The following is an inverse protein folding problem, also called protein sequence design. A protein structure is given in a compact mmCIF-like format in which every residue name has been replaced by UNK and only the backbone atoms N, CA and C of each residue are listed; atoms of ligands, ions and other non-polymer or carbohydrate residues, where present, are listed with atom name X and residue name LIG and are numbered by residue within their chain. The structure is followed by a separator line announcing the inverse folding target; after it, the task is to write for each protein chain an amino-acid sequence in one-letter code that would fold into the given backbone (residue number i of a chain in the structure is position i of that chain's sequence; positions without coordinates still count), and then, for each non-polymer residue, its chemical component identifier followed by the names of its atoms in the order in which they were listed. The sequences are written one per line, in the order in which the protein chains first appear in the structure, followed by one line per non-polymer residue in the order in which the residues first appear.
data_IF_377200367515
#
_entry.id   IF_377200367515
#
_cell.length_a   1.000
_cell.length_b   1.000
_cell.length_c   1.000
_cell.angle_alpha   90.00
_cell.angle_beta   90.00
_cell.angle_gamma   90.00
#
_symmetry.space_group_name_H-M   'P 1'
#
loop_
_entity.id
_entity.type
_entity.pdbx_description
1 polymer ?
#
# COMPACT_ATOMS: atom_id res chain seq x y z
N UNK A 1 -5.94 16.96 -8.21
CA UNK A 1 -5.71 17.03 -6.08
C UNK A 1 -4.39 16.32 -6.22
N UNK A 2 -2.96 17.61 -6.41
CA UNK A 2 -1.80 17.26 -6.23
C UNK A 2 -0.94 18.56 -5.64
N UNK A 3 -0.22 18.30 -4.72
CA UNK A 3 0.27 19.63 -3.93
C UNK A 3 1.45 20.03 -5.21
N UNK A 4 1.61 19.55 -6.18
CA UNK A 4 2.31 20.50 -7.49
C UNK A 4 1.59 20.69 -8.74
N UNK A 5 0.15 20.71 -8.25
CA UNK A 5 -0.31 21.39 -9.43
C UNK A 5 -0.12 22.74 -9.57
N UNK A 6 0.33 23.84 -8.46
CA UNK A 6 0.76 25.08 -9.41
C UNK A 6 2.16 25.06 -10.20
N UNK A 7 2.68 23.79 -10.35
CA UNK A 7 3.58 23.76 -11.77
C UNK A 7 2.88 23.59 -12.83
N UNK A 8 2.05 23.01 -12.88
CA UNK A 8 1.38 23.09 -14.09
C UNK A 8 0.18 21.47 -14.12
N UNK A 9 -0.05 20.87 -15.27
CA UNK A 9 -0.18 19.64 -15.49
C UNK A 9 0.62 18.44 -15.65
N UNK A 10 -0.24 17.62 -14.36
CA UNK A 10 0.54 16.25 -14.30
C UNK A 10 0.08 15.86 -15.37
N UNK A 11 0.82 15.07 -16.45
CA UNK A 11 0.23 14.52 -17.98
C UNK A 11 0.13 13.13 -18.00
N UNK A 12 1.37 12.63 -16.81
CA UNK A 12 1.21 10.77 -16.79
C UNK A 12 1.56 10.43 -15.51
N UNK A 13 1.81 9.18 -15.23
CA UNK A 13 2.09 8.79 -14.03
C UNK A 13 3.59 7.42 -14.77
N UNK A 14 4.09 6.88 -13.47
CA UNK A 14 4.95 5.71 -13.68
C UNK A 14 4.26 4.32 -14.39
N UNK A 15 5.18 3.38 -14.55
CA UNK A 15 4.63 1.90 -15.32
C UNK A 15 3.80 1.29 -13.78
N UNK A 16 4.47 1.32 -12.86
CA UNK A 16 3.64 1.04 -11.53
C UNK A 16 2.21 1.80 -10.51
N UNK A 17 1.78 2.55 -11.72
CA UNK A 17 0.48 3.82 -11.51
C UNK A 17 1.00 4.74 -9.84
N UNK A 18 1.75 4.58 -9.33
CA UNK A 18 1.69 5.05 -7.75
C UNK A 18 2.73 6.58 -7.98
N UNK A 19 3.18 7.00 -8.72
CA UNK A 19 4.21 8.12 -8.83
C UNK A 19 3.57 8.91 -9.75
N UNK A 20 2.70 10.53 -9.25
CA UNK A 20 2.20 11.34 -9.81
C UNK A 20 2.50 12.33 -9.58
N UNK A 21 4.04 12.75 -10.36
CA UNK A 21 4.83 13.98 -10.15
C UNK A 21 5.02 14.68 -11.53
N UNK A 22 4.79 16.08 -10.98
CA UNK A 22 4.85 16.94 -12.51
C UNK A 22 6.08 16.66 -13.22
N UNK A 23 6.35 16.78 -14.63
CA UNK A 23 7.44 16.87 -15.42
C UNK A 23 7.23 17.80 -16.54
N UNK A 24 8.73 18.37 -17.22
CA UNK A 24 8.76 19.26 -18.01
C UNK A 24 9.68 19.21 -19.34
N UNK A 25 9.85 19.11 -20.50
CA UNK A 25 10.98 19.21 -21.19
C UNK A 25 12.23 19.29 -20.71
N UNK A 26 12.46 19.83 -19.88
CA UNK A 26 13.66 20.22 -18.44
C UNK A 26 13.34 19.99 -17.78
N UNK A 27 12.68 19.52 -17.07
CA UNK A 27 12.34 18.63 -15.62
C UNK A 27 11.77 16.47 -15.91
N UNK A 28 12.43 15.93 -15.84
CA UNK A 28 12.08 14.77 -15.28
C UNK A 28 12.03 14.04 -13.91
N UNK A 29 10.46 13.95 -13.74
CA UNK A 29 10.37 13.44 -12.40
C UNK A 29 11.37 12.02 -12.13
N UNK A 30 11.53 11.80 -11.00
CA UNK A 30 12.59 10.88 -10.23
C UNK A 30 11.62 10.60 -8.76
N UNK A 31 11.47 8.64 -8.69
CA UNK A 31 10.88 7.85 -7.76
C UNK A 31 11.92 7.99 -6.74
N UNK A 32 12.12 8.30 -5.61
CA UNK A 32 12.60 8.17 -4.44
C UNK A 32 11.45 7.40 -3.23
N UNK A 33 11.85 5.90 -3.19
CA UNK A 33 10.94 5.10 -3.40
C UNK A 33 11.35 4.52 -1.28
N UNK A 34 10.55 4.46 -0.58
CA UNK A 34 10.66 3.28 0.15
C UNK A 34 9.50 2.57 1.15
N UNK A 35 9.45 1.26 1.56
CA UNK A 35 8.41 0.74 2.08
C UNK A 35 8.07 0.54 3.12
N UNK A 36 7.17 0.66 4.67
CA UNK A 36 7.06 0.35 5.58
C UNK A 36 6.41 -1.00 6.27
N UNK A 37 6.95 -2.42 6.87
CA UNK A 37 6.43 -3.38 7.07
C UNK A 37 5.12 -3.11 7.93
N UNK A 38 4.39 -3.00 8.15
CA UNK A 38 2.83 -2.75 8.78
C UNK A 38 2.87 -3.86 9.79
N UNK A 39 3.24 -5.50 9.37
CA UNK A 39 3.16 -6.12 10.64
C UNK A 39 4.27 -6.05 12.03
N UNK A 40 4.97 -5.22 11.66
CA UNK A 40 5.60 -4.67 12.87
C UNK A 40 5.13 -3.92 13.74
N UNK A 41 4.24 -3.39 13.37
CA UNK A 41 3.73 -2.73 14.51
C UNK A 41 2.28 -3.40 15.01
N UNK A 42 2.01 -4.37 14.61
CA UNK A 42 1.14 -5.45 15.75
C UNK A 42 1.95 -5.57 16.78
N UNK A 43 1.03 -5.55 17.98
CA UNK A 43 1.69 -5.76 19.27
C UNK A 43 0.81 -6.28 20.24
N UNK A 44 1.27 -7.50 21.01
CA UNK A 44 0.79 -8.24 21.53
C UNK A 44 1.14 -8.67 23.39
N UNK A 45 0.16 -8.46 24.23
CA UNK A 45 0.35 -8.85 25.62
C UNK A 45 -0.63 -10.51 25.83
N UNK A 46 -0.35 -10.94 27.00
CA UNK A 46 -1.07 -11.99 27.64
C UNK A 46 -2.81 -11.56 27.62
N UNK A 47 -3.81 -10.55 27.35
CA UNK A 47 -4.76 -10.21 27.13
C UNK A 47 -5.52 -9.98 25.89
N UNK A 48 -4.45 -8.84 24.71
CA UNK A 48 -5.12 -8.22 23.68
C UNK A 48 -3.90 -8.37 22.97
N UNK A 49 -4.09 -8.12 21.07
CA UNK A 49 -3.74 -7.84 20.72
C UNK A 49 -4.03 -6.60 19.76
N UNK A 50 -3.25 -5.42 19.54
CA UNK A 50 -3.33 -3.96 19.24
C UNK A 50 -2.19 -3.21 18.20
N UNK A 51 -3.02 -2.58 17.34
CA UNK A 51 -2.15 -1.51 16.86
C UNK A 51 -1.22 -0.65 16.84
N UNK A 52 -0.49 -0.31 17.21
CA UNK A 52 0.70 0.79 17.57
C UNK A 52 0.91 1.73 16.68
N UNK A 53 -0.04 2.69 16.69
CA UNK A 53 0.05 4.06 15.53
C UNK A 53 0.94 4.56 16.18
N UNK A 54 1.18 4.80 17.39
CA UNK A 54 2.73 5.82 18.03
C UNK A 54 4.16 5.44 17.41
N UNK A 55 4.21 3.94 17.16
CA UNK A 55 5.46 3.49 16.72
C UNK A 55 5.68 3.63 15.15
N UNK A 56 4.21 3.60 14.69
CA UNK A 56 4.49 3.36 13.41
C UNK A 56 4.41 5.26 12.91
N UNK A 57 4.16 5.95 13.35
CA UNK A 57 4.32 7.60 13.48
C UNK A 57 5.65 7.78 13.36
N UNK A 58 6.59 7.18 14.48
CA UNK A 58 7.31 7.45 14.40
C UNK A 58 8.70 7.18 13.74
N UNK A 59 8.51 5.82 13.29
CA UNK A 59 9.30 5.12 12.41
C UNK A 59 9.10 6.06 10.96
N UNK A 60 8.28 6.07 10.61
CA UNK A 60 7.72 7.06 9.12
C UNK A 60 8.24 8.53 9.13
N UNK A 61 8.62 8.75 10.77
CA UNK A 61 9.20 10.12 10.44
C UNK A 61 11.09 9.74 10.03
N UNK A 62 11.16 8.87 11.04
CA UNK A 62 12.66 8.40 10.39
C UNK A 62 12.97 8.08 8.47
N UNK A 63 12.11 7.36 8.00
CA UNK A 63 12.13 6.88 6.96
C UNK A 63 12.21 7.97 5.65
N UNK A 64 11.09 9.19 6.22
CA UNK A 64 10.67 10.79 5.62
C UNK A 64 12.17 11.08 5.68
N UNK A 65 12.99 11.48 6.76
CA UNK A 65 14.17 11.85 6.70
C UNK A 65 15.08 10.87 6.00
N UNK A 66 15.33 10.22 6.12
CA UNK A 66 15.88 8.81 5.31
C UNK A 66 15.78 9.66 3.95
N UNK A 67 14.66 9.12 3.02
CA UNK A 67 14.62 9.67 1.77
C UNK A 67 14.60 11.12 1.48
N UNK A 68 14.24 11.99 2.23
CA UNK A 68 15.27 13.52 2.08
C UNK A 68 16.39 13.55 1.39
N UNK A 69 17.06 12.85 2.54
CA UNK A 69 18.72 12.44 2.09
C UNK A 69 19.16 11.97 1.22
N UNK A 70 18.03 10.88 0.67
CA UNK A 70 18.76 10.25 -0.46
C UNK A 70 18.70 11.14 -2.13
N UNK A 71 17.44 12.13 -2.03
CA UNK A 71 17.73 13.44 -2.55
C UNK A 71 18.93 13.94 -3.00
N UNK A 72 19.57 14.30 -1.93
CA UNK A 72 20.83 14.95 -2.15
C UNK A 72 22.42 14.03 -2.50
N UNK A 73 21.86 12.49 -2.30
CA UNK A 73 22.90 11.64 -2.58
C UNK A 73 22.98 10.66 -2.99
N UNK A 74 22.07 10.91 -4.32
CA UNK A 74 21.62 10.38 -5.05
C UNK A 74 22.97 10.53 -6.39
N UNK A 75 23.04 9.39 -7.57
CA UNK A 75 23.36 9.69 -8.69
C UNK A 75 22.18 10.05 -9.69
N UNK A 76 22.33 11.15 -10.32
CA UNK A 76 21.03 11.37 -11.52
C UNK A 76 22.00 10.85 -12.84
N UNK A 77 21.03 9.95 -13.28
CA UNK A 77 21.65 9.82 -15.06
C UNK A 77 21.54 10.97 -16.10
N UNK A 78 20.31 12.31 -15.69
CA UNK A 78 20.55 13.51 -16.37
C UNK A 78 20.21 14.47 -15.70
N UNK A 79 20.68 15.91 -16.49
CA UNK A 79 20.59 16.81 -15.16
C UNK A 79 19.33 17.68 -15.12
N UNK A 80 18.63 16.90 -16.13
CA UNK A 80 16.76 17.52 -15.96
C UNK A 80 15.95 16.59 -14.64
N UNK A 81 16.42 15.06 -14.58
CA UNK A 81 16.33 14.23 -13.49
C UNK A 81 16.75 14.82 -11.59
N UNK A 82 18.04 15.46 -11.83
CA UNK A 82 18.64 16.28 -10.98
C UNK A 82 17.53 17.19 -10.54
N UNK A 83 17.83 18.25 -11.53
CA UNK A 83 17.20 19.73 -11.44
C UNK A 83 15.56 19.44 -10.95
N UNK A 84 14.82 18.94 -11.01
CA UNK A 84 13.27 18.14 -10.94
C UNK A 84 13.17 17.19 -9.69
N UNK A 85 14.56 16.97 -9.10
CA UNK A 85 14.53 15.89 -7.84
C UNK A 85 14.79 17.15 -6.72
N UNK A 86 15.67 17.73 -6.97
CA UNK A 86 16.49 18.89 -6.16
C UNK A 86 15.44 19.79 -5.89
N UNK A 87 14.67 20.53 -6.89
CA UNK A 87 13.38 21.84 -6.72
C UNK A 87 12.57 21.53 -6.22
N UNK A 88 11.70 20.41 -6.45
CA UNK A 88 10.45 20.12 -5.85
C UNK A 88 10.48 18.80 -4.60
N UNK A 89 12.10 18.20 -4.35
CA UNK A 89 12.00 16.92 -3.22
C UNK A 89 10.82 16.28 -3.18
N UNK A 90 10.37 15.32 -4.04
CA UNK A 90 9.21 14.52 -3.62
C UNK A 90 9.73 13.27 -2.95
N UNK A 91 9.32 12.76 -2.24
CA UNK A 91 9.06 10.88 -2.17
C UNK A 91 8.08 10.12 -2.25
N UNK A 92 8.21 8.88 -1.78
CA UNK A 92 7.05 8.35 -2.08
C UNK A 92 7.05 7.19 -0.83
N UNK A 93 6.78 7.60 0.16
CA UNK A 93 6.34 6.43 0.91
C UNK A 93 5.83 5.16 0.66
N UNK A 94 5.53 4.22 0.77
CA UNK A 94 4.75 2.69 0.59
C UNK A 94 4.70 2.12 1.67
N UNK A 95 3.60 0.83 1.82
CA UNK A 95 3.95 -0.09 2.76
C UNK A 95 3.79 -1.48 2.27
N UNK A 96 4.15 -2.80 3.08
CA UNK A 96 3.72 -4.37 2.77
C UNK A 96 3.58 -4.56 4.16
N UNK A 97 2.81 -5.74 3.22
CA UNK A 97 2.50 -6.92 4.83
C UNK A 97 0.86 -6.02 5.47
N UNK A 98 0.24 -5.30 4.46
CA UNK A 98 -1.02 -4.88 4.97
C UNK A 98 -2.31 -5.85 5.67
N UNK A 99 -1.98 -6.91 4.48
CA UNK A 99 -2.94 -8.30 4.62
C UNK A 99 -2.50 -9.03 6.34
N UNK A 100 -0.92 -9.25 6.28
CA UNK A 100 -0.31 -9.86 7.11
C UNK A 100 -0.64 -8.97 8.57
N UNK A 101 -0.67 -7.98 8.96
CA UNK A 101 -1.12 -6.83 10.38
C UNK A 101 -2.50 -7.60 10.18
N UNK A 102 -4.01 -7.10 9.33
CA UNK A 102 -5.00 -7.74 9.46
C UNK A 102 -5.16 -9.01 9.81
N UNK A 103 -4.28 -10.32 9.47
CA UNK A 103 -4.36 -11.59 10.03
C UNK A 103 -3.89 -11.85 11.51
N UNK A 104 -2.84 -11.02 11.72
CA UNK A 104 -2.47 -11.03 12.92
C UNK A 104 -3.26 -10.55 13.90
N UNK A 105 -4.09 -9.19 13.66
CA UNK A 105 -5.15 -8.58 14.69
C UNK A 105 -6.33 -9.67 14.39
N UNK A 106 -6.64 -10.61 13.36
CA UNK A 106 -7.93 -11.13 13.24
C UNK A 106 -8.82 -10.59 12.53
N UNK A 107 -8.38 -9.85 11.33
CA UNK A 107 -9.45 -9.18 10.99
C UNK A 107 -9.33 -9.54 9.86
N UNK A 108 -10.93 -10.23 8.89
CA UNK A 108 -10.74 -10.29 7.49
C UNK A 108 -10.75 -9.16 6.76
N UNK A 109 -10.34 -9.13 5.65
CA UNK A 109 -9.85 -8.24 4.59
C UNK A 109 -10.86 -7.46 4.33
N UNK A 110 -12.12 -8.08 3.88
CA UNK A 110 -13.39 -7.68 4.10
C UNK A 110 -14.20 -7.26 5.02
N UNK A 111 -13.82 -6.87 5.96
CA UNK A 111 -14.58 -6.63 7.12
C UNK A 111 -14.14 -4.79 7.31
N UNK A 112 -15.49 -4.36 8.22
CA UNK A 112 -15.31 -2.81 8.38
C UNK A 112 -14.31 -2.26 9.30
N UNK A 113 -13.54 -3.21 9.99
CA UNK A 113 -12.54 -3.39 10.72
C UNK A 113 -11.33 -3.16 10.13
N UNK A 114 -11.49 -3.64 9.33
CA UNK A 114 -10.28 -3.74 8.33
C UNK A 114 -10.01 -2.35 7.42
N UNK A 115 -11.36 -2.26 7.24
CA UNK A 115 -11.51 -1.04 6.72
C UNK A 115 -11.15 0.32 7.41
N UNK A 116 -11.43 -0.01 8.75
CA UNK A 116 -10.96 1.88 9.33
C UNK A 116 -9.67 1.56 9.81
N UNK A 117 -9.11 0.67 10.08
CA UNK A 117 -7.51 0.35 10.07
C UNK A 117 -7.05 0.54 9.20
N UNK A 118 -7.12 0.26 7.61
CA UNK A 118 -6.89 0.97 7.23
C UNK A 118 -6.46 2.72 6.67
N UNK A 119 -7.97 3.07 6.92
CA UNK A 119 -7.50 4.27 6.87
C UNK A 119 -7.03 4.78 8.16
N UNK A 120 -6.43 5.03 9.66
CA UNK A 120 -6.09 4.81 10.17
C UNK A 120 -4.66 4.95 9.99
N UNK A 121 -3.96 3.82 9.70
CA UNK A 121 -2.79 3.30 8.80
C UNK A 121 -2.32 4.37 8.27
N UNK A 122 -2.86 5.14 6.84
CA UNK A 122 -2.37 5.40 5.97
C UNK A 122 -2.48 7.17 6.46
N UNK A 123 -3.81 7.37 7.30
CA UNK A 123 -3.30 8.67 8.32
C UNK A 123 -2.24 8.89 9.03
N UNK A 124 -2.00 7.75 9.59
CA UNK A 124 -1.00 7.92 10.29
C UNK A 124 0.53 8.36 9.62
N UNK A 125 0.86 7.55 8.69
CA UNK A 125 2.08 7.57 7.62
C UNK A 125 2.07 8.83 7.11
N UNK A 126 0.53 9.60 6.72
CA UNK A 126 1.05 10.47 6.23
C UNK A 126 0.61 11.48 7.05
N UNK A 127 0.10 11.91 8.53
CA UNK A 127 0.39 12.70 9.56
C UNK A 127 1.91 12.86 9.76
N UNK A 128 2.54 11.86 9.93
CA UNK A 128 4.14 11.83 10.59
C UNK A 128 5.04 12.00 9.17
N UNK A 129 4.79 12.25 8.08
CA UNK A 129 5.46 11.96 6.81
C UNK A 129 5.22 13.86 6.68
N UNK A 130 3.80 14.78 7.21
CA UNK A 130 3.67 16.23 7.10
C UNK A 130 4.76 16.51 7.99
N UNK A 131 4.61 15.76 8.85
CA UNK A 131 5.14 16.95 10.56
C UNK A 131 6.95 16.46 9.90
N UNK A 132 7.67 15.70 9.78
CA UNK A 132 9.24 15.17 9.51
C UNK A 132 9.43 16.36 8.37
N UNK A 133 8.57 16.22 7.43
CA UNK A 133 8.81 17.17 6.40
C UNK A 133 8.55 18.82 6.78
N UNK A 134 8.09 19.01 7.75
CA UNK A 134 8.25 20.50 8.36
C UNK A 134 9.00 20.91 9.10
N UNK A 135 9.39 19.40 9.99
CA UNK A 135 10.51 19.82 10.74
C UNK A 135 11.98 19.85 10.02
N UNK A 136 12.47 19.34 8.61
CA UNK A 136 13.19 19.79 8.01
C UNK A 136 13.22 20.84 7.07
N UNK A 137 12.00 21.40 7.11
CA UNK A 137 12.04 22.75 6.72
C UNK A 137 12.32 23.89 7.48
N UNK A 138 12.17 23.50 8.73
CA UNK A 138 12.58 24.51 10.20
C UNK A 138 14.16 24.28 10.05
N UNK A 139 14.57 23.39 9.60
CA UNK A 139 16.38 22.86 9.69
C UNK A 139 16.42 23.54 8.60
N UNK A 140 16.39 22.93 7.05
CA UNK A 140 17.22 23.20 5.65
C UNK A 140 15.89 24.72 5.02
N UNK A 141 14.97 24.84 4.95
CA UNK A 141 14.41 25.47 4.17
C UNK A 141 13.08 24.75 3.83
N UNK A 142 12.06 25.14 3.54
CA UNK A 142 10.66 24.85 2.48
C UNK A 142 11.85 24.18 0.75
N UNK A 143 11.06 23.43 0.41
CA UNK A 143 11.33 22.52 -1.29
C UNK A 143 10.97 24.08 -2.22
N UNK A 144 11.96 24.34 -3.23
CA UNK A 144 11.97 25.82 -4.36
C UNK A 144 10.56 25.97 -4.82
N UNK A 145 9.69 25.19 -5.11
CA UNK A 145 8.66 25.58 -5.57
C UNK A 145 7.32 25.53 -4.97
N UNK A 146 7.66 25.51 -3.57
CA UNK A 146 6.73 25.65 -2.00
C UNK A 146 5.73 26.68 -2.40
N UNK A 147 5.96 27.71 -2.74
CA UNK A 147 5.26 29.15 -2.96
C UNK A 147 4.11 28.89 -4.16
N UNK A 148 2.79 29.10 -4.02
CA UNK A 148 1.60 28.87 -4.73
C UNK A 148 1.57 27.56 -4.57
N UNK A 149 1.75 26.32 -4.00
CA UNK A 149 1.33 25.18 -3.68
C UNK A 149 0.11 25.09 -3.00
N UNK A 150 -0.60 23.70 -2.95
CA UNK A 150 -1.77 23.74 -2.17
C UNK A 150 -1.23 23.63 -0.57
N UNK A 151 -0.24 23.10 -0.28
CA UNK A 151 0.23 23.20 1.13
C UNK A 151 0.42 24.62 1.74
N UNK A 152 1.20 25.34 0.84
CA UNK A 152 1.70 27.06 0.82
C UNK A 152 0.06 27.51 1.21
N UNK A 153 -0.67 26.95 0.75
CA UNK A 153 -2.49 27.71 0.94
C UNK A 153 -3.04 26.92 2.60
N UNK A 154 -2.00 26.31 2.92
CA UNK A 154 -2.98 25.29 4.24
C UNK A 154 -3.72 23.91 4.04
N UNK A 155 -3.55 23.86 2.50
CA UNK A 155 -4.56 22.29 2.08
C UNK A 155 -3.81 21.40 2.04
N UNK A 156 -3.78 19.94 2.78
CA UNK A 156 -3.30 18.90 2.72
C UNK A 156 -4.05 18.04 1.50
N UNK A 157 -3.76 16.75 1.62
CA UNK A 157 -4.54 15.99 0.29
C UNK A 157 -5.94 15.62 0.95
N UNK A 158 -6.31 15.45 1.91
CA UNK A 158 -7.29 14.68 2.18
C UNK A 158 -8.44 16.21 2.67
N UNK A 159 -7.74 17.56 2.17
CA UNK A 159 -8.49 18.89 1.78
C UNK A 159 -9.05 18.57 0.71
N UNK A 160 -8.00 18.18 -0.23
CA UNK A 160 -8.45 18.28 -1.93
C UNK A 160 -9.03 17.25 -2.07
N UNK A 161 -9.55 15.96 -1.10
CA UNK A 161 -10.18 15.05 -1.41
C UNK A 161 -12.00 14.95 -0.48
N UNK A 162 -11.82 16.56 -0.54
CA UNK A 162 -12.90 16.87 0.84
C UNK A 162 -13.46 16.17 1.79
N UNK A 163 -12.72 15.31 2.42
CA UNK A 163 -12.28 14.29 3.30
C UNK A 163 -12.04 14.91 4.85
N UNK A 164 -12.72 15.01 5.73
CA UNK A 164 -12.37 14.89 7.15
C UNK A 164 -11.30 13.47 7.64
N UNK A 165 -10.13 14.18 8.46
CA UNK A 165 -9.43 12.96 8.82
C UNK A 165 -9.94 12.38 10.14
N UNK A 166 -9.69 11.46 10.84
CA UNK A 166 -10.00 10.85 12.32
C UNK A 166 -9.21 12.51 13.35
N UNK A 167 -10.01 11.64 14.24
CA UNK A 167 -9.58 12.35 15.96
C UNK A 167 -8.00 11.80 15.97
N UNK A 168 -7.64 10.81 15.13
CA UNK A 168 -6.22 10.04 16.10
C UNK A 168 -5.27 11.44 16.02
N UNK A 169 -5.19 12.17 15.13
CA UNK A 169 -4.11 13.40 15.14
C UNK A 169 -4.41 14.23 15.52
N UNK A 170 -3.78 15.59 15.80
CA UNK A 170 -3.83 16.58 16.00
C UNK A 170 -3.35 17.47 14.38
N UNK A 171 -4.31 17.37 13.31
CA UNK A 171 -4.08 17.92 12.19
C UNK A 171 -4.35 19.74 12.38
N UNK A 172 -4.68 20.40 13.32
CA UNK A 172 -5.13 21.71 13.43
C UNK A 172 -3.73 22.35 13.82
N UNK A 173 -2.89 21.88 15.10
CA UNK A 173 -1.17 22.37 15.11
C UNK A 173 -0.74 21.51 14.04
N UNK A 174 -0.67 21.01 13.33
CA UNK A 174 0.20 20.63 12.58
C UNK A 174 0.55 21.68 11.01
N UNK A 175 -1.13 21.91 10.75
CA UNK A 175 -1.66 22.96 10.05
C UNK A 175 -0.67 24.23 10.37
N UNK A 176 -0.97 24.91 11.27
CA UNK A 176 -0.36 25.96 12.03
C UNK A 176 1.14 25.68 11.83
N UNK A 177 2.02 24.70 12.25
CA UNK A 177 3.29 24.87 12.26
C UNK A 177 3.80 24.79 10.45
N UNK A 178 2.47 23.75 9.25
CA UNK A 178 2.59 24.28 8.08
C UNK A 178 3.07 25.90 7.77
N UNK A 179 2.07 26.52 8.18
CA UNK A 179 1.48 27.68 7.65
C UNK A 179 2.32 28.85 8.15
N UNK A 180 3.63 28.34 9.34
CA UNK A 180 4.64 29.05 9.55
C UNK A 180 5.98 28.57 9.35
N UNK A 181 6.11 27.42 8.74
CA UNK A 181 7.68 26.51 8.56
C UNK A 181 7.43 26.50 7.11
N UNK A 182 6.63 25.92 6.76
CA UNK A 182 6.34 25.62 5.13
C UNK A 182 6.77 23.91 5.41
N UNK A 183 7.17 23.26 4.22
CA UNK A 183 7.74 21.67 4.24
C UNK A 183 8.29 21.65 3.07
N UNK A 184 9.78 20.61 3.18
CA UNK A 184 10.82 20.01 2.81
C UNK A 184 10.34 19.50 1.45
N UNK A 185 9.89 18.66 1.71
CA UNK A 185 8.92 17.95 0.19
C UNK A 185 7.55 17.93 -0.06
N UNK A 186 7.71 18.01 -1.66
CA UNK A 186 6.17 18.49 -2.12
C UNK A 186 5.09 17.33 -2.26
N UNK A 187 6.03 16.01 -2.01
CA UNK A 187 5.33 14.75 -2.35
C UNK A 187 5.68 13.98 -1.49
N UNK A 188 4.89 13.58 -1.04
CA UNK A 188 5.03 11.98 0.49
C UNK A 188 5.01 11.05 0.56
N UNK A 189 3.68 10.29 -0.15
CA UNK A 189 3.04 9.14 -0.05
C UNK A 189 2.69 9.01 -1.54
N UNK A 190 3.14 7.31 -2.11
CA UNK A 190 2.88 6.68 -3.19
C UNK A 190 2.85 5.47 -2.94
N UNK A 191 2.37 4.23 -2.12
CA UNK A 191 2.07 2.90 -2.27
C UNK A 191 2.61 2.40 -3.67
N UNK A 192 4.08 2.10 -3.49
CA UNK A 192 4.50 1.00 -4.85
C UNK A 192 3.98 -0.57 -4.57
N UNK A 193 4.21 -1.40 -5.89
CA UNK A 193 4.12 -2.94 -5.46
C UNK A 193 5.31 -3.34 -4.65
N UNK A 194 5.96 -3.23 -4.08
CA UNK A 194 7.00 -4.00 -3.22
C UNK A 194 7.36 -5.48 -3.58
N UNK A 195 7.41 -5.77 -4.92
CA UNK A 195 7.76 -7.30 -5.67
C UNK A 195 8.90 -7.72 -5.05
N UNK A 196 10.23 -6.73 -4.45
CA UNK A 196 11.25 -7.79 -3.95
C UNK A 196 11.33 -7.09 -2.42
N UNK A 197 11.35 -6.27 -2.05
CA UNK A 197 11.09 -5.72 -0.44
C UNK A 197 10.07 -6.35 0.48
N UNK A 198 8.92 -6.29 0.10
CA UNK A 198 8.14 -7.49 0.79
C UNK A 198 8.67 -8.91 0.87
N UNK A 199 9.27 -9.84 0.13
CA UNK A 199 9.52 -10.76 -0.18
C UNK A 199 11.15 -11.20 1.16
N UNK A 200 11.77 -10.13 0.93
CA UNK A 200 13.18 -9.76 1.96
C UNK A 200 12.51 -10.17 3.37
N UNK A 201 11.31 -8.73 3.96
CA UNK A 201 11.28 -9.52 4.95
C UNK A 201 9.98 -10.38 5.51
N UNK A 202 9.38 -11.28 4.23
CA UNK A 202 8.48 -12.07 4.41
C UNK A 202 7.19 -11.90 4.71
N UNK A 203 6.78 -10.33 4.21
CA UNK A 203 5.37 -9.93 3.85
C UNK A 203 4.93 -10.31 2.83
N UNK A 204 3.06 -10.13 2.43
CA UNK A 204 2.45 -10.03 1.66
C UNK A 204 2.96 -8.26 0.68
N UNK A 205 2.82 -8.68 -0.18
CA UNK A 205 3.07 -7.41 -1.01
C UNK A 205 2.18 -6.57 -1.01
N UNK A 206 2.77 -5.23 -0.90
CA UNK A 206 2.26 -3.72 -0.21
C UNK A 206 0.87 -3.79 0.45
N UNK A 207 -0.08 -2.99 -0.29
CA UNK A 207 -1.21 -3.30 0.80
C UNK A 207 -2.80 -4.39 0.14
N UNK A 208 -2.48 -4.87 -0.69
CA UNK A 208 -2.76 -6.54 -1.29
C UNK A 208 -3.45 -7.67 -0.31
N UNK A 209 -4.36 -8.10 -0.86
CA UNK A 209 -4.96 -9.02 0.16
C UNK A 209 -3.88 -10.65 -0.68
N UNK A 210 -3.80 -11.50 0.15
CA UNK A 210 -2.99 -13.04 -0.45
C UNK A 210 -3.71 -13.45 -1.77
N UNK A 211 -3.16 -13.91 -2.95
CA UNK A 211 -3.36 -14.57 -3.73
C UNK A 211 -3.94 -15.71 -3.60
N UNK A 212 -2.95 -16.60 -3.13
CA UNK A 212 -3.03 -17.73 -2.51
C UNK A 212 -2.32 -17.65 -1.21
N UNK A 213 -2.77 -19.04 -0.46
CA UNK A 213 -2.24 -19.36 0.96
C UNK A 213 -1.39 -20.13 0.73
N UNK A 214 -1.39 -20.82 -0.94
CA UNK A 214 0.06 -21.93 -0.24
C UNK A 214 0.52 -21.51 -1.65
N UNK A 215 1.69 -21.71 -2.64
CA UNK A 215 2.20 -21.03 -3.69
C UNK A 215 3.60 -21.67 -3.79
N UNK A 216 4.06 -21.91 -5.26
CA UNK A 216 5.25 -22.34 -5.35
C UNK A 216 5.92 -20.98 -5.85
N UNK A 217 7.51 -20.65 -4.88
CA UNK A 217 8.11 -19.78 -5.36
C UNK A 217 9.44 -20.26 -6.62
N UNK A 218 9.60 -19.86 -7.52
CA UNK A 218 10.53 -20.12 -8.18
C UNK A 218 11.70 -18.61 -8.03
N UNK A 219 12.91 -19.24 -8.04
CA UNK A 219 14.34 -18.20 -7.84
C UNK A 219 15.67 -18.90 -8.16
N UNK A 220 16.34 -17.84 -8.39
CA UNK A 220 17.71 -19.09 -8.99
C UNK A 220 18.14 -20.06 -8.31
N UNK A 221 18.16 -20.01 -6.99
CA UNK A 221 18.63 -21.13 -5.72
C UNK A 221 17.45 -22.49 -5.95
N UNK A 222 16.17 -22.04 -6.80
CA UNK A 222 15.42 -23.55 -6.65
C UNK A 222 13.90 -22.98 -6.73
N UNK A 223 12.84 -23.99 -6.43
CA UNK A 223 11.69 -23.47 -6.24
C UNK A 223 11.09 -23.76 -4.67
N UNK A 224 10.54 -23.10 -4.11
CA UNK A 224 10.37 -23.24 -2.49
C UNK A 224 8.76 -23.19 -2.14
N UNK A 225 8.27 -24.30 -1.76
CA UNK A 225 6.79 -24.09 -1.70
C UNK A 225 6.83 -23.13 -0.42
N UNK A 226 6.11 -22.01 -0.68
CA UNK A 226 5.18 -21.15 0.58
C UNK A 226 3.66 -21.51 1.26
N UNK A 227 3.93 -21.36 2.27
CA UNK A 227 2.43 -21.56 2.97
C UNK A 227 2.54 -20.48 3.36
N UNK A 228 1.09 -20.00 3.90
CA UNK A 228 0.62 -18.43 4.23
C UNK A 228 1.20 -18.96 6.18
N UNK A 229 1.92 -18.24 6.81
CA UNK A 229 2.57 -18.48 8.33
C UNK A 229 1.66 -18.20 9.37
N UNK A 230 0.43 -17.38 9.28
CA UNK A 230 -0.97 -17.55 10.27
C UNK A 230 -1.96 -18.41 9.82
N UNK A 231 -1.94 -18.76 8.50
CA UNK A 231 -2.53 -20.02 8.41
C UNK A 231 -2.42 -21.18 8.78
N UNK A 232 -1.01 -22.11 8.35
CA UNK A 232 -0.33 -22.42 8.95
C UNK A 232 -0.12 -23.24 10.77
N UNK A 233 -0.54 -21.69 11.36
CA UNK A 233 -0.17 -21.96 12.56
C UNK A 233 -1.28 -22.10 13.37
N UNK A 234 -2.70 -21.57 12.59
CA UNK A 234 -3.95 -21.72 13.21
C UNK A 234 -4.72 -22.98 12.95
N UNK A 235 -4.20 -23.47 11.73
CA UNK A 235 -4.79 -25.14 11.23
C UNK A 235 -3.65 -26.06 11.99
N UNK A 236 -2.13 -25.57 12.78
CA UNK A 236 -1.70 -26.47 13.72
C UNK A 236 -2.84 -26.31 14.35
N UNK A 237 -3.24 -25.45 15.38
CA UNK A 237 -3.48 -24.93 16.82
C UNK A 237 -5.09 -25.48 16.75
N UNK A 238 -5.48 -25.67 15.40
CA UNK A 238 -6.93 -26.60 15.10
C UNK A 238 -6.44 -27.89 15.54
N UNK A 239 -5.07 -28.59 15.42
CA UNK A 239 -4.79 -30.13 15.22
C UNK A 239 -5.13 -30.55 13.46
N UNK A 240 -5.85 -30.01 12.80
CA UNK A 240 -6.02 -30.35 11.49
C UNK A 240 -5.16 -30.09 10.39
N UNK A 241 -3.75 -29.60 10.36
CA UNK A 241 -2.67 -30.06 9.65
C UNK A 241 -2.08 -30.99 9.48
N UNK A 242 -2.03 -31.31 8.44
CA UNK A 242 -1.63 -33.16 7.66
C UNK A 242 -1.16 -32.81 6.09
N UNK A 243 -0.64 -33.61 5.42
CA UNK A 243 -0.48 -33.58 3.84
C UNK A 243 -1.53 -33.77 3.57
N UNK A 244 -2.45 -34.25 4.20
CA UNK A 244 -3.91 -33.85 3.03
C UNK A 244 -4.89 -33.26 3.14
N UNK A 245 -4.42 -32.07 4.36
CA UNK A 245 -4.64 -30.54 4.48
C UNK A 245 -4.21 -29.89 3.31
N UNK A 246 -2.89 -29.83 3.28
CA UNK A 246 -1.84 -29.15 2.38
C UNK A 246 -2.37 -29.49 0.95
N UNK A 247 -2.38 -31.13 0.57
CA UNK A 247 -3.00 -31.32 -0.71
C UNK A 247 -4.06 -30.80 -1.24
N UNK A 248 -4.89 -30.88 -0.60
CA UNK A 248 -6.45 -29.79 -0.11
C UNK A 248 -6.31 -29.15 -0.78
N UNK A 249 -5.39 -27.92 -0.01
CA UNK A 249 -5.24 -26.56 -0.21
C UNK A 249 -4.81 -26.23 -1.67
N UNK A 250 -4.22 -26.85 -2.02
CA UNK A 250 -3.23 -26.93 -3.21
C UNK A 250 -3.85 -27.50 -4.46
N UNK A 251 -4.59 -28.58 -4.26
CA UNK A 251 -5.97 -28.84 -5.29
C UNK A 251 -7.34 -27.53 -5.39
N UNK A 252 -6.97 -26.96 -4.43
CA UNK A 252 -8.23 -25.56 -4.42
C UNK A 252 -7.50 -24.33 -4.83
N UNK A 253 -6.34 -24.31 -5.29
CA UNK A 253 -5.71 -23.42 -6.08
C UNK A 253 -4.94 -22.10 -4.57
N UNK A 254 -5.27 -22.80 -3.22
CA UNK A 254 -4.84 -22.11 -2.45
C UNK A 254 -5.54 -21.86 -1.48
N UNK A 255 -7.41 -21.92 -1.96
CA UNK A 255 -8.29 -21.86 -1.16
C UNK A 255 -8.57 -22.79 0.53
N UNK A 256 -9.33 -22.14 1.28
CA UNK A 256 -9.69 -23.24 2.09
C UNK A 256 -11.50 -23.06 2.11
N UNK A 257 -11.85 -22.19 1.59
CA UNK A 257 -13.57 -22.05 1.47
C UNK A 257 -14.49 -23.38 1.53
N UNK A 258 -14.05 -24.42 0.60
CA UNK A 258 -14.35 -25.36 0.59
C UNK A 258 -14.26 -26.58 1.18
N UNK A 259 -12.93 -26.15 2.03
CA UNK A 259 -12.36 -27.46 3.35
C UNK A 259 -13.43 -27.44 4.34
N UNK A 260 -13.78 -29.16 4.75
CA UNK A 260 -14.39 -29.57 5.86
C UNK A 260 -14.14 -28.71 7.03
N UNK A 261 -14.27 -29.01 8.04
CA UNK A 261 -13.39 -29.04 9.31
C UNK A 261 -12.92 -27.87 9.75
N UNK A 262 -12.59 -26.73 8.57
CA UNK A 262 -12.05 -25.43 9.20
C UNK A 262 -13.47 -24.30 9.69
N UNK A 263 -13.56 -23.82 10.56
CA UNK A 263 -14.39 -22.61 11.29
C UNK A 263 -14.53 -21.56 10.13
N UNK A 264 -15.65 -21.32 10.21
CA UNK A 264 -16.00 -20.05 9.37
C UNK A 264 -15.55 -18.81 9.59
N UNK A 265 -15.31 -18.66 11.00
CA UNK A 265 -14.33 -17.47 11.01
C UNK A 265 -12.76 -17.38 10.60
N UNK A 266 -11.75 -18.68 10.75
CA UNK A 266 -11.21 -18.79 9.74
C UNK A 266 -11.14 -19.05 8.49
N UNK A 267 -12.00 -19.13 8.09
CA UNK A 267 -12.34 -19.08 6.40
C UNK A 267 -12.41 -17.46 6.21
N UNK A 268 -13.12 -16.90 6.78
CA UNK A 268 -13.33 -15.46 6.50
C UNK A 268 -11.85 -14.81 6.63
N UNK A 269 -11.20 -15.25 7.34
CA UNK A 269 -9.92 -14.63 8.01
C UNK A 269 -8.69 -14.60 6.46
N UNK A 270 -9.16 -15.72 6.06
CA UNK A 270 -7.97 -16.08 4.81
C UNK A 270 -8.44 -16.33 3.47
N UNK A 271 -9.61 -15.43 3.63
CA UNK A 271 -10.10 -15.28 1.64
C UNK A 271 -8.73 -15.01 0.90
N UNK A 272 -8.86 -15.71 -0.11
CA UNK A 272 -7.82 -15.10 -1.49
C UNK A 272 -8.31 -13.84 -2.23
N UNK A 273 -7.11 -13.27 -2.89
CA UNK A 273 -8.20 -11.96 -3.70
C UNK A 273 -9.35 -12.02 -4.00
N UNK A 274 -9.41 -13.52 -4.70
CA UNK A 274 -10.22 -13.81 -5.80
C UNK A 274 -11.85 -14.43 -5.37
N UNK A 275 -11.83 -14.07 -4.11
CA UNK A 275 -13.04 -14.67 -3.14
C UNK A 275 -13.45 -13.59 -2.21
N UNK A 276 -12.76 -12.21 -2.21
CA UNK A 276 -12.91 -10.81 -2.54
C UNK A 276 -13.33 -9.99 -3.00
N UNK A 277 -14.62 -9.31 -3.34
CA UNK A 277 -15.29 -8.37 -4.01
C UNK A 277 -14.29 -7.14 -4.51
N UNK A 278 -13.90 -7.03 -5.81
CA UNK A 278 -12.69 -5.96 -6.20
C UNK A 278 -13.61 -4.89 -5.89
N UNK A 279 -15.02 -4.71 -5.97
CA UNK A 279 -15.75 -3.47 -5.61
C UNK A 279 -14.83 -3.38 -3.98
N UNK A 280 -15.11 -4.06 -2.95
CA UNK A 280 -14.25 -3.67 -1.95
C UNK A 280 -12.90 -3.22 -1.72
N UNK A 281 -12.05 -4.32 -2.63
CA UNK A 281 -10.84 -3.27 -3.04
C UNK A 281 -10.67 -2.12 -3.66
N UNK A 282 -11.49 -1.64 -4.18
CA UNK A 282 -11.52 -0.49 -5.00
C UNK A 282 -12.00 0.74 -3.89
N UNK A 283 -13.05 0.20 -2.90
CA UNK A 283 -13.69 1.20 -1.75
C UNK A 283 -12.41 1.25 -0.69
N UNK A 284 -11.78 0.35 -0.37
CA UNK A 284 -10.42 0.57 0.42
C UNK A 284 -9.27 0.89 0.13
N UNK A 285 -9.07 1.32 -1.52
CA UNK A 285 -8.37 2.01 -2.26
C UNK A 285 -8.50 3.67 -2.28
N UNK A 286 -9.90 3.47 -2.45
CA UNK A 286 -10.53 5.35 -1.96
C UNK A 286 -10.87 5.95 -0.52
N UNK A 287 -10.42 4.77 0.15
CA UNK A 287 -10.86 5.61 1.65
C UNK A 287 -9.51 5.41 2.17
N UNK A 288 -8.26 5.16 1.84
CA UNK A 288 -6.85 5.92 1.92
C UNK A 288 -6.05 6.57 1.05
N UNK A 289 -6.81 7.20 -0.09
CA UNK A 289 -6.54 7.70 -0.93
C UNK A 289 -6.62 9.12 -0.54
N UNK A 290 -7.31 9.37 0.79
CA UNK A 290 -7.71 10.82 1.11
C UNK A 290 -6.04 11.27 1.59
N UNK A 291 -5.22 10.11 2.09
CA UNK A 291 -4.02 10.01 2.61
C UNK A 291 -2.98 9.66 2.23
N UNK A 292 -3.22 9.91 0.73
CA UNK A 292 -1.90 9.54 -0.34
C UNK A 292 -1.63 10.90 -1.23
N UNK A 293 -0.92 11.12 -1.62
CA UNK A 293 -0.83 12.55 -1.72
C UNK A 293 -0.25 12.41 -3.25
N UNK A 294 0.44 11.17 -4.17
CA UNK A 294 0.64 10.69 -5.29
C UNK A 294 -0.31 10.17 -5.51
N UNK A 295 -0.18 8.89 -6.27
CA UNK A 295 -1.26 7.76 -6.59
C UNK A 295 -0.84 6.05 -5.27
N UNK A 296 -1.50 4.86 -5.98
CA UNK A 296 -1.11 3.82 -5.84
C UNK A 296 -1.18 2.37 -6.51
N UNK A 297 -0.22 1.68 -6.65
CA UNK A 297 -0.59 0.60 -7.31
C UNK A 297 -1.03 -0.32 -7.12
N UNK A 298 -2.59 -0.13 -7.69
CA UNK A 298 -3.62 -0.88 -7.42
C UNK A 298 -3.83 -1.84 -8.45
N UNK A 299 -3.27 -3.25 -8.38
CA UNK A 299 -4.25 -4.03 -8.97
C UNK A 299 -5.41 -4.91 -8.88
N UNK A 300 -5.98 -5.25 -9.75
CA UNK A 300 -7.20 -5.57 -9.74
C UNK A 300 -7.17 -7.29 -10.23
N UNK A 301 -8.66 -8.12 -10.02
CA UNK A 301 -7.98 -9.19 -10.01
C UNK A 301 -9.72 -9.74 -10.73
N UNK A 302 -9.67 -10.07 -11.77
CA UNK A 302 -11.14 -10.71 -12.45
C UNK A 302 -10.52 -11.68 -13.00
N UNK A 303 -11.44 -13.11 -12.63
CA UNK A 303 -10.81 -14.36 -13.25
C UNK A 303 -11.23 -14.72 -14.64
N UNK A 304 -12.93 -14.23 -15.29
CA UNK A 304 -13.23 -13.95 -16.86
C UNK A 304 -13.72 -12.41 -16.90
N UNK A 305 -12.42 -11.28 -17.32
CA UNK A 305 -12.45 -10.01 -17.70
C UNK A 305 -13.56 -10.13 -18.87
N UNK A 306 -14.39 -9.15 -19.15
CA UNK A 306 -14.96 -8.77 -20.20
C UNK A 306 -15.01 -7.25 -20.13
N UNK A 307 -15.31 -6.85 -21.69
CA UNK A 307 -15.69 -5.50 -21.50
C UNK A 307 -16.38 -4.54 -20.72
N UNK A 308 -17.32 -5.22 -20.43
CA UNK A 308 -18.46 -4.67 -19.40
C UNK A 308 -18.10 -4.43 -18.10
N UNK A 309 -17.22 -5.46 -17.32
CA UNK A 309 -17.19 -5.49 -16.21
C UNK A 309 -16.06 -4.47 -15.99
N UNK A 310 -14.80 -4.53 -17.19
CA UNK A 310 -13.55 -3.30 -17.18
C UNK A 310 -14.20 -2.29 -16.94
N UNK A 311 -14.98 -1.77 -18.20
CA UNK A 311 -15.74 -0.49 -18.20
C UNK A 311 -16.34 0.21 -16.49
N UNK A 312 -17.29 -0.73 -16.16
CA UNK A 312 -17.57 -0.74 -15.09
C UNK A 312 -16.90 -0.25 -13.47
N UNK A 313 -15.81 -1.55 -13.80
CA UNK A 313 -14.62 -1.12 -12.57
C UNK A 313 -13.92 0.13 -12.61
N UNK A 314 -13.38 0.52 -14.06
CA UNK A 314 -12.93 1.78 -14.28
C UNK A 314 -13.68 2.81 -13.99
N UNK A 315 -15.05 2.82 -14.51
CA UNK A 315 -16.11 3.69 -14.02
C UNK A 315 -16.45 3.85 -12.62
N UNK A 316 -16.14 2.67 -12.39
CA UNK A 316 -16.08 2.70 -10.89
C UNK A 316 -14.90 3.47 -9.62
N UNK A 317 -13.69 3.06 -10.04
CA UNK A 317 -12.99 3.71 -9.46
C UNK A 317 -12.45 4.92 -9.59
N UNK A 318 -12.85 6.15 -10.99
CA UNK A 318 -12.89 6.70 -11.25
C UNK A 318 -14.25 8.10 -10.58
N UNK A 319 -14.93 7.20 -9.95
CA UNK A 319 -16.25 7.78 -9.64
C UNK A 319 -15.79 8.22 -8.00
N UNK A 320 -14.98 6.68 -7.39
CA UNK A 320 -14.33 7.32 -6.07
C UNK A 320 -13.42 8.01 -6.02
N UNK A 321 -13.14 8.39 -7.07
CA UNK A 321 -12.22 9.70 -7.58
C UNK A 321 -10.46 8.84 -7.26
N UNK A 322 -10.22 7.45 -7.40
CA UNK A 322 -9.17 7.37 -7.99
C UNK A 322 -8.16 8.31 -9.41
N UNK A 323 -6.76 8.34 -8.24
CA UNK A 323 -6.20 9.67 -9.92
C UNK A 323 -5.95 8.60 -10.82
N UNK A 324 -5.37 7.23 -10.49
CA UNK A 324 -4.74 6.26 -11.48
C UNK A 324 -5.79 5.19 -11.55
N UNK A 325 -6.44 4.52 -12.29
CA UNK A 325 -7.16 3.31 -13.04
C UNK A 325 -6.85 1.73 -11.87
N UNK A 326 -5.55 1.63 -12.30
CA UNK A 326 -5.24 -0.03 -12.23
C UNK A 326 -3.51 -0.17 -12.60
N UNK A 327 -2.69 -0.89 -11.62
CA UNK A 327 -2.04 -1.52 -12.32
C UNK A 327 -1.54 -2.72 -13.16
N UNK A 328 -2.17 -3.49 -12.24
CA UNK A 328 -2.42 -4.71 -12.76
C UNK A 328 -3.75 -5.18 -13.48
N UNK A 329 -4.43 -5.81 -14.03
CA UNK A 329 -5.48 -6.06 -14.27
C UNK A 329 -4.91 -8.19 -14.01
N UNK A 330 -5.41 -8.90 -13.23
CA UNK A 330 -5.07 -10.02 -12.81
C UNK A 330 -5.73 -10.75 -13.41
N UNK A 331 -5.84 -11.74 -14.22
CA UNK A 331 -6.46 -13.07 -14.55
C UNK A 331 -6.39 -14.14 -14.21
N UNK A 332 -7.26 -15.42 -14.00
CA UNK A 332 -7.20 -16.31 -14.02
C UNK A 332 -6.76 -17.26 -15.34
N UNK A 333 -5.18 -18.06 -15.03
CA UNK A 333 -5.36 -18.45 -16.86
C UNK A 333 -6.90 -19.91 -17.09
N UNK A 334 -7.64 -19.84 -18.00
CA UNK A 334 -8.18 -20.66 -18.67
C UNK A 334 -8.06 -22.33 -17.97
N UNK A 335 -7.01 -22.22 -18.00
CA UNK A 335 -6.27 -24.04 -17.81
C UNK A 335 -5.37 -24.03 -16.82
N UNK A 336 -5.62 -24.28 -15.51
CA UNK A 336 -4.63 -24.72 -14.30
C UNK A 336 -3.78 -25.49 -15.07
N UNK A 337 -2.16 -24.88 -14.59
CA UNK A 337 -0.72 -25.13 -14.70
C UNK A 337 -0.72 -26.80 -14.47
N UNK A 338 -0.72 -27.51 -15.07
CA UNK A 338 -0.99 -29.28 -14.90
C UNK A 338 0.06 -29.02 -13.40
N UNK A 339 -1.17 -29.49 -12.07
CA UNK A 339 -0.59 -30.04 -10.73
C UNK A 339 -0.01 -31.09 -11.08
N UNK A 340 1.30 -31.08 -11.29
CA UNK A 340 2.48 -32.90 -11.09
C UNK A 340 2.39 -32.98 -9.34
N UNK A 341 1.59 -34.79 -9.40
CA UNK A 341 1.59 -34.96 -8.30
C UNK A 341 0.87 -35.03 -7.11
N UNK A 342 -0.62 -34.63 -7.37
CA UNK A 342 -1.47 -35.46 -6.04
C UNK A 342 -1.36 -37.27 -6.26
N UNK A 343 -1.10 -37.34 -5.40
CA UNK A 343 -1.37 -39.05 -5.25
C UNK A 343 -3.07 -38.81 -4.62
N UNK A 344 -3.95 -39.30 -5.34
CA UNK A 344 -5.08 -39.45 -5.12
C UNK A 344 -5.36 -40.51 -4.42
N UNK A 345 -4.83 -40.96 -3.22
CA UNK A 345 -5.33 -41.92 -2.58
C UNK A 345 -6.37 -41.85 -1.66
#
# INVERSE_FOLDING_TARGET
RSNQKNLGIIISSNLCCEIVEYSAPDEVAVCNLASIALPSFVENDEKSTWYNFDKLHQVTKVVTRNLNRVIDRNHYPVPEAERSNMRHRPIALGVQGLADAFMELRLPFDSQEARELNIQIFETIYHAAVEASIELAKEEGAYETYPGSPASQGLLQFDLWNRKPTELWDWDTLKQDLAKHGMRNSLLVAPMPTASTSQILGNNECFEPYTSNIYSRRVLAGEFQIVNPYLLKDLVDLGVWNDAMKSSIIANNGSIQALPNIPDEIKALYKTVWEISQKHIIDMAADRAAFIDQSQSLNIHIKDPTMGKLTSMHFYGWKKGLKTGMYYLRTQAASAAIQFTIDQK
#
